data_IF_869841595793
#
_entry.id   IF_869841595793
#
_cell.length_a   1.000
_cell.length_b   1.000
_cell.length_c   1.000
_cell.angle_alpha   90.00
_cell.angle_beta   90.00
_cell.angle_gamma   90.00
#
_symmetry.space_group_name_H-M   'P 1'
#
loop_
_entity.id
_entity.type
_entity.pdbx_description
1 polymer ?
#
# COMPACT_ATOMS: atom_id res chain seq x y z
N UNK A 1 -3.99 -28.86 15.41
CA UNK A 1 -2.60 -27.59 14.78
C UNK A 1 -3.46 -26.48 15.65
N UNK A 2 -2.62 -25.35 16.58
CA UNK A 2 -3.61 -24.39 16.80
C UNK A 2 -3.96 -23.58 15.71
N UNK A 3 -5.17 -22.67 15.56
CA UNK A 3 -5.41 -22.07 14.77
C UNK A 3 -6.25 -21.08 15.04
N UNK A 4 -5.81 -20.44 14.33
CA UNK A 4 -7.67 -18.86 15.15
C UNK A 4 -8.67 -19.43 14.51
N UNK A 5 -9.13 -19.62 13.31
CA UNK A 5 -9.97 -19.98 12.84
C UNK A 5 -11.29 -19.34 12.78
N UNK A 6 -12.52 -19.28 13.06
CA UNK A 6 -13.49 -17.91 13.16
C UNK A 6 -13.06 -16.96 14.08
N UNK A 7 -12.29 -17.36 14.85
CA UNK A 7 -12.44 -16.87 16.56
C UNK A 7 -11.75 -15.65 16.37
N UNK A 8 -11.93 -14.05 16.59
CA UNK A 8 -11.47 -13.14 16.83
C UNK A 8 -9.64 -13.78 17.81
N UNK A 9 -8.42 -12.09 17.38
CA UNK A 9 -7.78 -12.80 18.03
C UNK A 9 -7.55 -12.38 19.28
N UNK A 10 -7.97 -12.55 19.63
CA UNK A 10 -8.53 -12.00 21.32
C UNK A 10 -8.95 -13.65 22.13
N UNK A 11 -9.86 -14.05 21.59
CA UNK A 11 -10.25 -15.47 22.26
C UNK A 11 -9.23 -16.53 21.49
N UNK A 12 -8.27 -16.52 20.63
CA UNK A 12 -7.31 -16.94 20.00
C UNK A 12 -5.88 -16.96 20.76
N UNK A 13 -5.79 -15.55 21.24
CA UNK A 13 -4.66 -15.67 21.77
C UNK A 13 -4.80 -16.32 23.47
N UNK A 14 -6.05 -16.14 24.16
CA UNK A 14 -6.39 -16.72 25.67
C UNK A 14 -6.58 -18.14 25.27
N UNK A 15 -6.73 -18.83 24.31
CA UNK A 15 -6.52 -20.56 24.08
C UNK A 15 -4.96 -20.91 23.83
N UNK A 16 -4.10 -20.09 22.91
CA UNK A 16 -2.70 -20.40 23.53
C UNK A 16 -2.09 -19.85 24.94
N UNK A 17 -2.15 -19.21 25.54
CA UNK A 17 -1.83 -19.15 26.57
C UNK A 17 -2.49 -20.39 27.47
N UNK A 18 -3.76 -20.61 27.21
CA UNK A 18 -3.99 -21.83 28.26
C UNK A 18 -3.68 -23.16 27.68
N UNK A 19 -3.27 -23.69 26.46
CA UNK A 19 -2.46 -24.86 26.12
C UNK A 19 -0.78 -24.47 26.11
N UNK A 20 -0.34 -23.37 26.03
CA UNK A 20 0.77 -23.32 26.87
C UNK A 20 0.95 -23.84 28.56
N UNK A 21 -0.11 -22.87 29.07
CA UNK A 21 0.09 -23.18 30.84
C UNK A 21 -0.30 -24.79 31.22
N UNK A 22 -0.97 -25.95 30.12
CA UNK A 22 -1.06 -27.03 30.59
C UNK A 22 -0.41 -28.13 30.55
N UNK A 23 0.69 -27.31 29.70
CA UNK A 23 2.36 -28.02 29.43
C UNK A 23 2.82 -28.22 30.25
N UNK A 24 2.95 -29.21 31.45
CA UNK A 24 3.65 -29.09 32.91
C UNK A 24 4.93 -29.58 32.33
N UNK A 25 5.20 -31.07 31.79
CA UNK A 25 6.32 -31.95 31.95
C UNK A 25 7.35 -31.45 31.16
N UNK A 26 7.34 -30.95 29.64
CA UNK A 26 8.44 -30.57 28.55
C UNK A 26 7.47 -29.38 28.72
N UNK A 27 8.40 -28.14 29.14
CA UNK A 27 7.80 -27.02 28.54
C UNK A 27 8.43 -26.39 27.12
N UNK A 28 7.68 -26.05 26.11
CA UNK A 28 8.18 -25.90 24.93
C UNK A 28 8.83 -24.46 24.52
N UNK A 29 9.85 -24.10 23.96
CA UNK A 29 10.79 -23.49 23.72
C UNK A 29 9.81 -21.90 23.18
N UNK A 30 10.27 -20.74 23.22
CA UNK A 30 9.49 -19.19 23.30
C UNK A 30 9.49 -19.44 21.82
N UNK A 31 10.44 -19.62 21.05
CA UNK A 31 10.65 -19.68 19.59
C UNK A 31 9.50 -20.44 18.76
N UNK A 32 9.46 -21.51 19.38
CA UNK A 32 8.58 -22.55 18.55
C UNK A 32 6.94 -21.89 19.16
N UNK A 33 6.53 -21.81 20.49
CA UNK A 33 4.98 -21.22 20.67
C UNK A 33 4.84 -20.10 19.73
N UNK A 34 6.05 -18.86 19.84
CA UNK A 34 5.77 -17.77 19.05
C UNK A 34 5.51 -18.51 17.43
N UNK A 35 6.22 -18.91 16.69
CA UNK A 35 6.22 -19.29 15.83
C UNK A 35 4.81 -20.14 15.54
N UNK A 36 4.39 -21.12 16.13
CA UNK A 36 3.05 -21.78 16.09
C UNK A 36 2.07 -21.01 16.63
N UNK A 37 2.45 -20.30 17.19
CA UNK A 37 1.23 -18.83 17.47
C UNK A 37 0.81 -18.16 15.98
N UNK A 38 1.55 -17.64 15.55
CA UNK A 38 2.34 -16.47 13.91
C UNK A 38 1.50 -17.44 13.18
N UNK A 39 1.85 -18.29 12.75
CA UNK A 39 1.34 -19.50 11.59
C UNK A 39 -0.05 -19.94 11.68
N UNK A 40 -0.81 -19.90 12.90
CA UNK A 40 -1.77 -20.15 13.19
C UNK A 40 -2.90 -19.30 13.23
N UNK A 41 -2.26 -17.58 13.25
CA UNK A 41 -2.80 -16.54 12.51
C UNK A 41 -3.46 -16.57 11.52
N UNK A 42 -4.79 -16.07 11.29
CA UNK A 42 -5.19 -15.93 9.57
C UNK A 42 -4.34 -14.58 9.09
N UNK A 43 -4.56 -14.60 8.25
CA UNK A 43 -4.02 -13.86 6.91
C UNK A 43 -4.53 -12.37 6.86
N UNK A 44 -4.22 -11.77 8.35
CA UNK A 44 -4.61 -10.56 8.15
C UNK A 44 -3.54 -9.23 8.71
N UNK A 45 -3.74 -8.05 8.57
CA UNK A 45 -2.84 -7.31 8.63
C UNK A 45 -1.79 -7.11 10.05
N UNK A 46 -2.71 -7.68 11.45
CA UNK A 46 -1.86 -8.71 12.15
C UNK A 46 -0.86 -9.21 11.86
N UNK A 47 -1.09 -10.54 11.45
CA UNK A 47 -0.04 -11.54 11.30
C UNK A 47 1.26 -10.86 10.34
N UNK A 48 0.68 -10.05 9.33
CA UNK A 48 2.21 -9.33 8.49
C UNK A 48 2.72 -8.15 9.54
N UNK A 49 2.38 -7.72 10.73
CA UNK A 49 2.54 -6.81 11.52
C UNK A 49 3.62 -7.64 12.59
N UNK A 50 3.09 -8.68 12.79
CA UNK A 50 4.06 -10.25 14.05
C UNK A 50 5.49 -10.12 12.99
N UNK A 51 5.24 -10.51 11.52
CA UNK A 51 6.47 -10.90 11.17
C UNK A 51 7.38 -10.27 11.08
N UNK A 52 7.06 -9.09 10.72
CA UNK A 52 8.11 -7.99 10.73
C UNK A 52 8.57 -7.51 12.00
N UNK A 53 7.89 -7.42 13.13
CA UNK A 53 8.16 -6.92 14.58
C UNK A 53 8.94 -7.88 15.49
N UNK A 54 9.06 -9.40 14.74
CA UNK A 54 10.02 -10.08 15.14
C UNK A 54 9.44 -10.60 16.77
N UNK A 55 8.26 -10.73 17.55
CA UNK A 55 8.54 -11.03 18.79
C UNK A 55 8.73 -12.52 19.19
N UNK A 56 9.85 -12.08 20.26
CA UNK A 56 10.92 -13.47 20.81
C UNK A 56 9.92 -14.24 21.71
N UNK A 57 9.06 -13.75 22.37
CA UNK A 57 8.07 -14.27 24.05
C UNK A 57 6.58 -14.25 23.16
N UNK A 58 6.05 -15.49 23.42
CA UNK A 58 4.61 -15.79 22.90
C UNK A 58 4.03 -14.45 23.88
N UNK A 59 3.99 -13.64 25.51
CA UNK A 59 3.39 -12.78 25.48
C UNK A 59 3.59 -11.66 24.35
N UNK A 60 4.96 -11.10 24.55
CA UNK A 60 5.18 -10.37 23.41
C UNK A 60 4.19 -10.04 22.23
N UNK A 61 4.28 -11.57 21.03
CA UNK A 61 3.41 -11.69 20.59
C UNK A 61 1.70 -11.73 20.40
N UNK A 62 1.52 -12.00 21.46
CA UNK A 62 -0.16 -11.57 21.84
C UNK A 62 -0.14 -10.20 22.12
N UNK A 63 0.88 -9.35 22.73
CA UNK A 63 0.62 -7.78 23.07
C UNK A 63 0.57 -6.90 22.14
N UNK A 64 1.24 -7.57 20.99
CA UNK A 64 1.68 -6.77 19.48
C UNK A 64 0.43 -7.20 18.54
N UNK A 65 0.24 -8.18 18.45
CA UNK A 65 -1.43 -9.02 17.89
C UNK A 65 -2.89 -8.04 18.21
N UNK A 66 -2.75 -8.14 19.55
CA UNK A 66 -4.02 -7.26 20.27
C UNK A 66 -3.90 -5.30 19.65
N UNK A 67 -2.76 -5.05 20.22
CA UNK A 67 -2.43 -3.66 19.55
C UNK A 67 -2.42 -3.22 18.56
N UNK A 68 -2.29 -4.10 17.18
CA UNK A 68 -2.16 -3.88 16.37
C UNK A 68 -3.71 -3.93 15.72
N UNK A 69 -4.35 -5.22 16.45
CA UNK A 69 -5.67 -4.86 15.90
C UNK A 69 -6.75 -4.01 16.01
N UNK A 70 -6.86 -3.31 17.73
CA UNK A 70 -6.82 -2.26 17.96
C UNK A 70 -6.74 -1.36 16.99
N UNK A 71 -5.56 -0.98 16.45
CA UNK A 71 -5.43 0.38 15.43
C UNK A 71 -5.70 -0.16 14.09
N UNK A 72 -5.65 -1.12 13.75
CA UNK A 72 -6.61 -1.43 12.41
C UNK A 72 -8.01 -0.78 12.50
N UNK A 73 -8.83 -1.28 14.04
CA UNK A 73 -10.24 -0.79 14.09
C UNK A 73 -10.11 0.59 14.08
N UNK A 74 -9.10 1.19 15.05
CA UNK A 74 -9.43 2.46 15.07
C UNK A 74 -8.90 3.63 13.45
N UNK A 75 -8.27 2.78 13.14
CA UNK A 75 -7.59 2.65 11.60
C UNK A 75 -9.05 2.79 10.53
N UNK A 76 -10.49 2.11 10.86
CA UNK A 76 -11.04 2.36 10.15
C UNK A 76 -12.21 3.25 10.24
N UNK A 77 -12.37 3.45 11.48
CA UNK A 77 -13.28 4.51 12.18
C UNK A 77 -12.69 6.12 11.51
N UNK A 78 -11.55 6.67 11.08
CA UNK A 78 -11.03 7.60 11.17
C UNK A 78 -11.07 7.61 9.63
N UNK A 79 -11.47 6.99 8.65
CA UNK A 79 -12.08 6.62 7.33
C UNK A 79 -13.20 7.42 6.82
N UNK A 80 -14.28 7.24 7.68
CA UNK A 80 -15.43 6.84 8.07
C UNK A 80 -15.87 8.47 8.04
N UNK A 81 -14.70 8.96 8.71
CA UNK A 81 -14.96 10.60 9.38
C UNK A 81 -14.93 11.60 7.83
N UNK A 82 -15.89 12.59 7.14
CA UNK A 82 -15.47 13.27 6.44
C UNK A 82 -14.35 14.26 6.60
N UNK A 83 -12.94 13.72 5.62
CA UNK A 83 -12.02 15.22 5.99
C UNK A 83 -12.23 16.38 6.64
N UNK A 84 -12.26 16.73 7.26
CA UNK A 84 -12.31 17.99 7.62
C UNK A 84 -11.24 19.05 7.12
N UNK A 85 -12.32 20.20 6.45
CA UNK A 85 -11.56 20.97 5.63
C UNK A 85 -10.34 21.59 5.57
N UNK A 86 -9.76 21.63 4.99
CA UNK A 86 -8.13 21.72 5.84
C UNK A 86 -8.57 23.72 6.30
N UNK A 87 -7.99 23.69 7.43
CA UNK A 87 -8.39 25.69 8.16
C UNK A 87 -7.51 26.01 6.97
N UNK A 88 -7.63 27.70 7.15
CA UNK A 88 -6.75 28.11 6.31
C UNK A 88 -5.39 28.39 7.13
N UNK A 89 -4.28 28.63 6.65
CA UNK A 89 -2.92 28.03 7.51
C UNK A 89 -2.96 29.79 8.12
N UNK A 90 -3.08 29.88 9.21
CA UNK A 90 -2.29 30.98 9.59
C UNK A 90 -0.91 30.79 9.93
N UNK A 91 -0.46 32.15 8.99
CA UNK A 91 1.08 31.64 8.87
C UNK A 91 2.14 32.26 10.42
N UNK A 92 2.66 31.44 10.76
CA UNK A 92 3.92 31.86 11.90
C UNK A 92 4.81 32.09 11.29
N UNK A 93 5.22 33.62 11.09
CA UNK A 93 6.15 34.42 11.23
C UNK A 93 7.15 34.03 11.76
N UNK A 94 8.44 33.60 11.41
CA UNK A 94 9.60 33.35 12.15
C UNK A 94 10.53 32.04 12.15
N UNK A 95 10.37 31.03 11.11
CA UNK A 95 11.12 29.79 10.86
C UNK A 95 11.25 29.91 9.64
N UNK A 96 12.95 29.33 9.44
CA UNK A 96 13.10 29.19 8.25
C UNK A 96 12.09 27.70 7.84
N UNK A 97 11.23 27.83 6.85
CA UNK A 97 9.80 27.23 6.19
C UNK A 97 10.83 25.98 5.91
N UNK A 98 10.03 24.94 6.52
CA UNK A 98 10.14 23.17 5.99
C UNK A 98 10.10 23.06 4.55
N UNK A 99 11.26 22.58 3.92
CA UNK A 99 11.03 22.58 1.90
C UNK A 99 10.06 22.31 1.56
N UNK A 100 9.52 22.92 0.71
CA UNK A 100 8.76 22.72 -0.10
C UNK A 100 9.15 21.49 -0.95
N UNK A 101 8.57 20.36 -0.87
CA UNK A 101 9.03 19.30 -1.51
C UNK A 101 7.77 19.09 -2.79
N UNK A 102 7.06 19.86 -3.31
CA UNK A 102 6.22 20.19 -4.17
C UNK A 102 7.14 20.29 -5.37
N UNK A 103 8.19 20.87 -5.17
CA UNK A 103 9.34 20.90 -6.41
C UNK A 103 10.48 19.98 -6.43
N UNK A 104 10.66 19.28 -5.59
CA UNK A 104 11.12 17.81 -5.47
C UNK A 104 11.51 17.09 -6.63
N UNK A 105 12.23 17.65 -8.05
CA UNK A 105 11.98 16.66 -8.63
C UNK A 105 12.45 15.56 -8.56
N UNK A 106 11.81 14.48 -8.32
CA UNK A 106 12.33 13.30 -8.33
C UNK A 106 12.70 12.65 -9.79
N UNK A 107 13.63 12.72 -10.00
CA UNK A 107 14.49 12.51 -11.53
C UNK A 107 13.91 11.39 -12.34
N UNK A 108 12.48 11.31 -12.12
CA UNK A 108 11.31 10.38 -12.98
C UNK A 108 9.92 10.87 -12.52
N UNK A 109 9.41 11.87 -12.72
CA UNK A 109 8.38 11.74 -12.50
C UNK A 109 7.54 13.09 -13.40
N UNK A 110 7.96 14.08 -13.42
CA UNK A 110 8.16 15.26 -14.13
C UNK A 110 7.98 15.27 -16.07
N UNK A 111 7.28 14.11 -16.55
CA UNK A 111 7.26 14.67 -17.86
C UNK A 111 6.57 15.80 -18.33
N UNK A 112 7.04 16.45 -17.88
CA UNK A 112 7.03 17.80 -18.60
C UNK A 112 5.89 18.05 -20.05
N UNK A 113 4.57 18.21 -19.07
CA UNK A 113 4.04 18.72 -20.25
C UNK A 113 4.14 20.05 -21.11
N UNK A 114 5.56 19.82 -21.94
CA UNK A 114 5.55 20.50 -22.90
C UNK A 114 4.13 20.18 -24.03
N UNK A 115 3.77 21.13 -24.76
CA UNK A 115 3.08 20.82 -25.58
C UNK A 115 3.90 20.27 -26.63
N UNK A 116 3.54 18.89 -26.52
CA UNK A 116 4.19 17.66 -27.29
C UNK A 116 3.65 17.91 -28.69
N UNK A 117 4.14 18.02 -29.44
CA UNK A 117 4.08 18.02 -30.89
C UNK A 117 3.43 16.73 -31.63
N UNK A 118 2.87 16.27 -30.27
CA UNK A 118 2.63 14.59 -30.79
C UNK A 118 1.40 14.54 -31.55
N UNK A 119 1.72 13.77 -32.74
CA UNK A 119 0.55 13.39 -33.22
C UNK A 119 -0.70 12.51 -33.07
N UNK A 120 -1.55 12.75 -32.74
CA UNK A 120 -2.74 11.76 -32.54
C UNK A 120 -2.89 10.63 -33.55
N UNK A 121 -2.82 9.10 -33.05
CA UNK A 121 -2.72 8.27 -33.98
C UNK A 121 -4.16 7.92 -34.47
N UNK A 122 -5.43 8.72 -33.75
CA UNK A 122 -7.16 8.52 -34.34
C UNK A 122 -7.35 9.84 -35.32
N UNK A 123 -6.73 10.89 -35.51
CA UNK A 123 -7.27 12.02 -36.19
C UNK A 123 -6.14 12.91 -37.18
N UNK A 124 -4.84 12.18 -36.66
CA UNK A 124 -3.62 12.72 -37.39
C UNK A 124 -3.45 13.96 -37.07
N UNK A 125 -4.00 15.20 -35.89
CA UNK A 125 -3.58 16.25 -35.45
C UNK A 125 -2.91 16.27 -34.42
N UNK A 126 -1.60 17.20 -34.32
CA UNK A 126 -1.13 17.11 -32.51
C UNK A 126 -1.67 18.25 -31.95
N UNK A 127 -1.17 17.63 -30.56
CA UNK A 127 -0.98 18.49 -29.23
C UNK A 127 -2.08 17.61 -28.08
N UNK A 128 -2.35 16.07 -28.44
CA UNK A 128 -2.69 15.15 -27.97
C UNK A 128 -2.80 13.78 -28.05
N UNK A 129 -3.19 13.03 -27.22
CA UNK A 129 -2.98 11.08 -27.56
C UNK A 129 -4.29 10.92 -27.70
N UNK A 130 -4.16 9.81 -28.33
CA UNK A 130 -5.10 8.88 -29.10
C UNK A 130 -6.38 8.56 -27.73
N UNK A 131 -6.01 8.85 -26.54
CA UNK A 131 -6.42 8.18 -25.87
C UNK A 131 -7.33 9.58 -25.48
N UNK A 132 -7.21 10.46 -25.61
CA UNK A 132 -7.78 12.16 -25.08
C UNK A 132 -8.69 12.59 -26.63
N UNK A 133 -8.46 11.72 -27.32
CA UNK A 133 -9.43 12.37 -28.81
C UNK A 133 -11.06 12.49 -28.92
N UNK A 134 -11.15 13.48 -28.74
CA UNK A 134 -12.72 13.82 -28.88
C UNK A 134 -13.53 13.36 -30.37
N UNK A 135 -12.31 13.43 -31.65
CA UNK A 135 -13.43 13.09 -32.54
C UNK A 135 -14.00 11.93 -32.78
N UNK A 136 -15.11 12.08 -33.65
CA UNK A 136 -15.77 10.45 -33.41
C UNK A 136 -14.94 9.99 -34.73
N UNK A 137 -15.28 8.46 -34.42
CA UNK A 137 -14.21 7.31 -34.87
C UNK A 137 -14.52 7.51 -36.43
N UNK A 138 -13.87 7.76 -37.17
CA UNK A 138 -14.01 7.35 -38.72
C UNK A 138 -13.40 6.52 -39.05
N UNK A 139 -13.85 5.48 -39.45
CA UNK A 139 -13.53 4.23 -40.15
C UNK A 139 -12.27 4.22 -41.13
N UNK A 140 -11.52 4.17 -41.00
CA UNK A 140 -10.31 3.29 -41.80
C UNK A 140 -9.89 4.65 -43.38
N UNK A 141 -9.52 5.70 -42.95
CA UNK A 141 -8.94 5.91 -44.77
C UNK A 141 -7.35 6.00 -44.35
N UNK A 142 -6.57 4.99 -44.86
CA UNK A 142 -5.39 4.67 -44.83
C UNK A 142 -4.23 5.98 -46.00
N UNK A 143 -4.04 6.90 -45.35
CA UNK A 143 -3.57 7.27 -46.66
C UNK A 143 -1.93 6.55 -46.17
N UNK A 144 -1.60 5.70 -46.90
CA UNK A 144 0.28 5.68 -47.29
C UNK A 144 1.06 6.84 -47.71
N UNK A 145 1.62 6.78 -46.88
CA UNK A 145 3.21 7.46 -47.27
C UNK A 145 4.23 6.87 -46.73
N UNK A 146 4.78 5.83 -47.80
CA UNK A 146 5.84 6.07 -48.69
C UNK A 146 7.42 6.85 -47.76
N UNK A 147 7.59 6.36 -47.09
CA UNK A 147 9.40 6.48 -46.58
C UNK A 147 10.21 5.45 -46.62
N UNK A 148 11.20 5.15 -48.02
CA UNK A 148 12.24 4.36 -48.24
C UNK A 148 13.29 4.18 -46.91
N UNK A 149 13.44 3.62 -46.63
CA UNK A 149 14.72 2.69 -46.04
C UNK A 149 15.65 2.66 -46.47
N UNK A 150 16.86 3.97 -46.38
CA UNK A 150 18.11 3.42 -46.92
C UNK A 150 19.39 3.18 -45.89
N UNK A 151 19.84 1.77 -46.18
CA UNK A 151 20.31 1.01 -45.57
C UNK A 151 21.47 1.06 -46.21
N UNK A 152 23.03 0.92 -45.57
CA UNK A 152 24.34 0.78 -46.51
C UNK A 152 25.17 1.98 -46.15
N UNK A 153 26.64 2.27 -45.94
CA UNK A 153 27.39 1.12 -45.43
C UNK A 153 28.34 1.50 -44.34
#
# INVERSE_FOLDING_TARGET
DLQQGKHDVHAYAQRARYLVSNIVTNPIDEATKVVTFMKGLKDEPVKTYLFREYPNTLESAITLAMQEQFSLRQAKLHVNVPRPMPRPAVKPSGGPEPMDLSSATTAGSQQRREPTNVRCFRCGNNGHYARECTAPVQAAKGRRDDTRYRHGQ
#
